data_IF_600703097327
#
_entry.id   IF_600703097327
#
_cell.length_a   1.000
_cell.length_b   1.000
_cell.length_c   1.000
_cell.angle_alpha   90.00
_cell.angle_beta   90.00
_cell.angle_gamma   90.00
#
_symmetry.space_group_name_H-M   'P 1'
#
loop_
_entity.id
_entity.type
_entity.pdbx_description
1 polymer ?
#
# COMPACT_ATOMS: atom_id res chain seq x y z
N UNK A 1 -4.65 2.17 7.67
CA UNK A 1 -5.58 2.92 6.97
C UNK A 1 -5.25 3.29 5.27
N UNK A 2 -5.76 3.55 4.07
CA UNK A 2 -5.43 3.56 3.00
C UNK A 2 -5.15 5.21 2.88
N UNK A 3 -5.31 6.12 3.11
CA UNK A 3 -5.14 7.45 3.14
C UNK A 3 -3.50 7.45 3.51
N UNK A 4 -3.24 6.86 4.83
CA UNK A 4 -1.14 7.34 4.96
C UNK A 4 -0.57 6.17 4.24
N UNK A 5 -1.20 4.81 3.25
CA UNK A 5 -0.99 4.29 2.20
C UNK A 5 -0.52 4.98 1.12
N UNK A 6 -1.34 5.69 0.44
CA UNK A 6 -1.11 6.69 -0.59
C UNK A 6 -0.35 7.94 -0.03
N UNK A 7 -0.70 8.63 1.13
CA UNK A 7 0.64 9.80 1.11
C UNK A 7 1.99 9.17 1.08
N UNK A 8 2.22 8.46 2.12
CA UNK A 8 3.76 7.52 1.75
C UNK A 8 4.10 7.25 0.13
N UNK A 9 3.05 6.77 -0.58
CA UNK A 9 3.60 6.20 -1.78
C UNK A 9 3.76 7.52 -3.13
N UNK A 10 3.13 8.25 -2.87
CA UNK A 10 2.60 9.84 -3.59
C UNK A 10 4.17 10.07 -3.04
N UNK A 11 4.62 10.52 -1.72
CA UNK A 11 5.81 11.14 -1.52
C UNK A 11 7.19 10.49 -1.77
N UNK A 12 7.47 9.30 -2.26
CA UNK A 12 8.22 8.19 -2.08
C UNK A 12 8.26 8.30 -3.94
N UNK A 13 7.49 8.38 -4.36
CA UNK A 13 7.40 8.41 -5.82
C UNK A 13 7.51 9.76 -6.68
N UNK A 14 7.29 11.02 -6.35
CA UNK A 14 6.97 11.86 -7.19
C UNK A 14 8.27 13.16 -6.93
N UNK A 15 9.31 12.66 -6.40
CA UNK A 15 10.51 13.37 -5.75
C UNK A 15 10.46 14.94 -5.57
N UNK A 16 9.27 14.88 -4.61
CA UNK A 16 8.96 16.71 -4.04
C UNK A 16 8.17 17.63 -5.43
N UNK A 17 8.17 16.94 -6.59
CA UNK A 17 7.35 17.95 -7.41
C UNK A 17 6.20 18.56 -7.30
N UNK A 18 5.58 18.31 -6.29
CA UNK A 18 4.05 18.28 -5.97
C UNK A 18 3.93 18.78 -4.58
N UNK A 19 4.30 17.78 -3.74
CA UNK A 19 3.90 17.51 -2.19
C UNK A 19 5.65 18.04 -1.62
N UNK A 20 6.14 18.39 -0.78
CA UNK A 20 7.06 19.00 -0.17
C UNK A 20 7.06 18.31 1.09
N UNK A 21 5.97 17.74 1.67
CA UNK A 21 5.89 17.15 3.01
C UNK A 21 4.55 16.60 3.01
N UNK A 22 4.12 15.24 3.71
CA UNK A 22 3.04 14.53 4.24
C UNK A 22 3.10 14.29 5.77
N UNK A 23 1.54 13.74 6.30
CA UNK A 23 1.49 12.80 7.48
C UNK A 23 1.01 11.66 6.91
N UNK A 24 1.16 10.32 7.56
CA UNK A 24 0.94 9.35 7.07
C UNK A 24 0.32 8.93 8.35
N UNK A 25 -0.97 8.96 8.86
CA UNK A 25 -1.81 8.25 10.10
C UNK A 25 -2.21 7.33 10.33
N UNK A 26 -1.66 6.16 10.73
CA UNK A 26 -1.87 4.56 10.68
C UNK A 26 -1.76 4.09 9.94
N UNK A 27 -0.58 4.24 8.53
CA UNK A 27 -0.72 4.03 7.33
C UNK A 27 -0.88 2.04 6.92
N UNK A 28 -0.91 1.56 6.04
CA UNK A 28 -0.60 0.26 5.36
C UNK A 28 0.34 0.34 4.80
N UNK A 29 1.10 -0.18 5.56
CA UNK A 29 2.83 -0.41 4.92
C UNK A 29 3.42 -1.83 4.23
N UNK A 30 2.21 -2.82 4.25
CA UNK A 30 2.82 -4.05 3.76
C UNK A 30 1.28 -4.72 3.90
N UNK A 31 0.70 -4.80 2.49
CA UNK A 31 -0.86 -5.63 2.56
C UNK A 31 -0.81 -6.99 3.03
N UNK A 32 0.50 -7.94 3.55
CA UNK A 32 0.28 -8.99 4.20
C UNK A 32 -0.04 -8.84 6.11
N UNK A 33 0.06 -7.37 6.34
CA UNK A 33 -0.31 -7.08 7.32
C UNK A 33 -1.85 -6.62 7.46
N UNK A 34 -2.55 -6.93 6.56
CA UNK A 34 -4.04 -6.02 6.89
C UNK A 34 -4.98 -7.22 6.54
N UNK A 35 -6.01 -6.92 6.91
CA UNK A 35 -7.04 -8.32 7.33
C UNK A 35 -7.51 -9.02 5.82
N UNK A 36 -7.52 -10.38 5.62
CA UNK A 36 -7.83 -11.46 4.41
C UNK A 36 -8.71 -10.70 3.55
N UNK A 37 -10.01 -10.42 4.85
CA UNK A 37 -11.34 -10.17 3.44
C UNK A 37 -11.36 -8.66 2.71
N UNK A 38 -10.81 -8.07 3.52
CA UNK A 38 -10.60 -6.47 2.66
C UNK A 38 -8.93 -6.73 1.36
N UNK A 39 -7.51 -7.36 1.85
CA UNK A 39 -6.93 -7.67 0.99
C UNK A 39 -7.16 -8.53 0.27
N UNK A 40 -7.79 -9.83 0.17
CA UNK A 40 -7.63 -10.54 -0.98
C UNK A 40 -8.65 -10.45 -1.74
N UNK A 41 -9.84 -9.19 -1.39
CA UNK A 41 -10.93 -8.81 -1.88
C UNK A 41 -10.61 -7.99 -3.03
N UNK A 42 -9.39 -6.96 -3.41
CA UNK A 42 -8.49 -6.22 -4.23
C UNK A 42 -7.24 -6.88 -5.03
N UNK A 43 -6.28 -7.74 -3.93
CA UNK A 43 -5.14 -7.95 -4.45
C UNK A 43 -5.21 -9.59 -4.92
N UNK A 44 -5.94 -9.84 -4.76
CA UNK A 44 -6.04 -11.71 -4.75
C UNK A 44 -5.51 -12.49 -3.98
N UNK A 45 -4.63 -13.41 -4.06
CA UNK A 45 -4.47 -14.22 -3.09
C UNK A 45 -2.63 -14.04 -3.46
N UNK A 46 -2.14 -13.92 -1.51
CA UNK A 46 -0.53 -14.19 -1.96
C UNK A 46 0.08 -15.22 -2.10
N UNK A 47 0.10 -15.63 -3.75
CA UNK A 47 0.40 -17.29 -3.92
C UNK A 47 1.12 -16.68 -5.52
N UNK A 48 1.87 -18.09 -5.69
CA UNK A 48 3.03 -18.43 -6.72
C UNK A 48 1.69 -18.55 -7.82
N UNK A 49 0.74 -19.00 -8.03
CA UNK A 49 -0.44 -19.03 -8.92
C UNK A 49 -1.16 -17.92 -8.95
N UNK A 50 -1.52 -16.87 -8.25
CA UNK A 50 -2.10 -15.76 -8.24
C UNK A 50 -1.16 -14.35 -7.90
N UNK A 51 -1.40 -12.92 -7.15
CA UNK A 51 -0.83 -12.13 -7.29
C UNK A 51 0.48 -12.13 -6.22
N UNK A 52 0.84 -13.02 -6.18
CA UNK A 52 2.70 -12.99 -5.08
C UNK A 52 3.41 -11.73 -5.41
N UNK A 53 3.68 -11.64 -6.49
CA UNK A 53 4.64 -10.27 -6.96
C UNK A 53 4.03 -8.85 -5.92
N UNK A 54 2.96 -8.60 -6.11
CA UNK A 54 1.59 -7.31 -5.69
C UNK A 54 2.17 -7.49 -4.26
N UNK A 55 2.42 -8.37 -3.37
CA UNK A 55 2.64 -8.60 -1.75
C UNK A 55 4.40 -8.37 -1.89
N UNK A 56 5.07 -8.27 -2.97
CA UNK A 56 6.62 -8.55 -2.56
C UNK A 56 7.00 -6.60 -2.65
#
# INVERSE_FOLDING_TARGET
>A
SYGGFLTSYILSTQDGRVFQSGVAVAPVTDWRYYDSIYTERYMGMPNKNDNLIGYE
#
